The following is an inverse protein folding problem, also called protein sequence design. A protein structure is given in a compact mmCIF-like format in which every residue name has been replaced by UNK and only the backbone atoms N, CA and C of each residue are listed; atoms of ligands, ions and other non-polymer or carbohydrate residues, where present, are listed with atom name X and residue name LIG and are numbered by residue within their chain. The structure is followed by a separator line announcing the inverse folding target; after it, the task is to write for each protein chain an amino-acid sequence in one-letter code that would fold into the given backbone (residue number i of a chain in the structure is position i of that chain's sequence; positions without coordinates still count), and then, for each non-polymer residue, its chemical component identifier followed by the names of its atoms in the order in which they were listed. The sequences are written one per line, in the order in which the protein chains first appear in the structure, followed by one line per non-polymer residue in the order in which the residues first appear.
data_IF_886760329281
#
_entry.id   IF_886760329281
#
_cell.length_a   1.000
_cell.length_b   1.000
_cell.length_c   1.000
_cell.angle_alpha   90.00
_cell.angle_beta   90.00
_cell.angle_gamma   90.00
#
_symmetry.space_group_name_H-M   'P 1'
#
loop_
_entity.id
_entity.type
_entity.pdbx_description
1 polymer ?
#
# COMPACT_ATOMS: atom_id res chain seq x y z
N UNK A 1 7.98 15.65 4.51
CA UNK A 1 6.50 15.29 4.68
C UNK A 1 5.11 16.43 4.79
N UNK A 2 5.58 17.05 5.17
CA UNK A 2 4.35 18.41 5.41
C UNK A 2 4.05 18.80 3.90
N UNK A 3 5.53 19.12 3.25
CA UNK A 3 5.28 19.60 1.49
C UNK A 3 4.82 18.49 0.51
N UNK A 4 4.82 17.63 0.75
CA UNK A 4 3.95 16.01 -0.15
C UNK A 4 2.63 16.36 0.05
N UNK A 5 1.72 16.63 1.74
CA UNK A 5 0.49 16.68 1.99
C UNK A 5 0.06 18.00 1.16
N UNK A 6 1.19 19.18 1.44
CA UNK A 6 0.53 20.51 0.95
C UNK A 6 0.37 20.43 -0.39
N UNK A 7 1.17 20.11 -0.83
CA UNK A 7 1.29 19.46 -2.35
C UNK A 7 -0.06 18.95 -2.75
N UNK A 8 -0.12 17.66 -2.43
CA UNK A 8 -1.69 16.78 -2.34
C UNK A 8 -2.45 17.54 -2.23
N UNK A 9 -2.93 18.44 -1.44
CA UNK A 9 -4.05 19.20 -1.14
C UNK A 9 -3.91 20.31 -2.05
N UNK A 10 -3.35 21.01 -2.50
CA UNK A 10 -2.93 22.00 -4.02
C UNK A 10 -3.48 21.48 -5.03
N UNK A 11 -2.81 20.14 -5.59
CA UNK A 11 -3.37 19.69 -6.51
C UNK A 11 -4.96 18.93 -6.86
N UNK A 12 -5.50 19.03 -5.48
CA UNK A 12 -6.84 18.85 -5.46
C UNK A 12 -7.00 16.98 -4.94
N UNK A 13 -5.77 16.47 -4.81
CA UNK A 13 -5.97 15.14 -3.87
C UNK A 13 -6.82 15.41 -2.49
N UNK A 14 -7.55 14.74 -2.30
CA UNK A 14 -8.48 14.86 -0.54
C UNK A 14 -8.38 14.31 0.50
N UNK A 15 -7.87 12.86 -0.44
CA UNK A 15 -8.05 11.28 0.16
C UNK A 15 -6.59 11.12 1.07
N UNK A 16 -5.87 12.60 1.81
CA UNK A 16 -5.10 12.44 2.24
C UNK A 16 -5.52 13.62 4.18
N UNK A 17 -4.58 13.38 4.92
CA UNK A 17 -4.86 14.74 5.82
C UNK A 17 -3.90 16.04 5.48
N UNK A 18 -4.49 16.97 5.82
CA UNK A 18 -3.88 18.28 5.34
C UNK A 18 -2.87 18.36 6.93
N UNK A 19 -1.96 18.97 6.44
CA UNK A 19 -0.78 19.87 7.52
C UNK A 19 -0.95 21.23 7.68
N UNK A 20 -0.98 21.20 9.12
CA UNK A 20 -1.56 22.28 10.11
C UNK A 20 -0.38 23.18 10.61
N UNK A 21 0.41 22.07 10.85
CA UNK A 21 1.94 22.94 11.08
C UNK A 21 3.03 21.97 12.13
N UNK A 22 3.73 22.79 12.78
CA UNK A 22 4.20 21.66 13.62
C UNK A 22 4.10 22.33 15.10
N UNK A 23 3.55 21.70 16.39
CA UNK A 23 3.47 22.47 17.63
C UNK A 23 4.58 22.79 18.42
N UNK A 24 4.31 23.36 19.62
CA UNK A 24 5.48 23.72 20.70
C UNK A 24 5.99 22.79 20.80
N UNK A 25 6.26 21.51 20.88
CA UNK A 25 6.56 20.26 21.04
C UNK A 25 7.63 19.88 20.12
N UNK A 26 7.35 20.50 18.83
CA UNK A 26 8.26 19.87 17.90
C UNK A 26 7.28 18.45 17.36
N UNK A 27 6.18 18.29 17.52
CA UNK A 27 4.95 17.36 16.63
C UNK A 27 4.09 17.37 15.24
N UNK A 28 4.39 17.43 14.92
CA UNK A 28 3.69 17.09 13.83
C UNK A 28 1.93 17.40 14.08
N UNK A 29 1.19 18.20 13.34
CA UNK A 29 -0.09 18.56 12.98
C UNK A 29 -1.12 18.36 11.93
N UNK A 30 -1.67 17.31 11.99
CA UNK A 30 -2.16 17.19 11.20
C UNK A 30 -4.00 17.27 11.25
N UNK A 31 -4.53 17.56 10.04
CA UNK A 31 -6.55 17.63 9.80
C UNK A 31 -6.73 15.88 10.57
N UNK A 32 -7.29 15.89 11.17
CA UNK A 32 -8.27 14.67 11.37
C UNK A 32 -8.89 13.94 10.51
N UNK A 33 -9.06 12.58 9.78
CA UNK A 33 -9.26 12.34 9.33
C UNK A 33 -11.02 11.38 9.76
N UNK A 34 -12.19 11.95 9.25
CA UNK A 34 -13.33 11.69 9.60
C UNK A 34 -13.60 10.40 9.45
N UNK A 35 -13.33 9.46 10.29
CA UNK A 35 -14.31 8.00 9.91
C UNK A 35 -13.30 6.63 10.82
N UNK A 36 -13.05 5.64 10.32
CA UNK A 36 -12.82 4.59 11.28
C UNK A 36 -11.50 3.73 10.52
N UNK A 37 -10.73 3.60 10.94
CA UNK A 37 -9.49 2.28 10.46
C UNK A 37 -10.18 1.41 9.79
N UNK A 38 -9.66 0.56 8.11
CA UNK A 38 -10.55 -0.66 8.20
C UNK A 38 -10.40 -2.01 8.33
N UNK A 39 -8.91 -2.05 8.84
CA UNK A 39 -8.35 -3.41 9.90
C UNK A 39 -8.71 -2.97 11.34
N UNK A 40 -8.80 -4.25 11.75
CA UNK A 40 -8.77 -5.10 11.25
C UNK A 40 -10.55 -5.63 11.12
N UNK A 41 -11.49 -4.75 11.60
CA UNK A 41 -12.54 -5.35 11.99
C UNK A 41 -13.54 -4.55 11.27
N UNK A 42 -12.97 -4.37 10.14
CA UNK A 42 -14.17 -3.19 9.09
C UNK A 42 -13.82 -3.91 7.60
N UNK A 43 -12.86 -4.84 7.73
CA UNK A 43 -12.31 -5.55 6.46
C UNK A 43 -13.46 -6.28 5.75
N UNK A 44 -14.27 -5.86 5.67
CA UNK A 44 -15.75 -6.69 5.00
C UNK A 44 -16.37 -5.04 4.24
N UNK A 45 -16.01 -4.07 4.48
CA UNK A 45 -16.18 -3.18 3.64
C UNK A 45 -15.46 -3.52 2.63
N UNK A 46 -14.46 -3.98 2.37
CA UNK A 46 -13.80 -4.26 0.98
C UNK A 46 -14.35 -5.65 0.12
N UNK A 47 -15.38 -6.38 0.64
CA UNK A 47 -16.13 -7.17 0.11
C UNK A 47 -16.73 -6.94 -1.40
N UNK A 48 -17.50 -5.96 -1.65
CA UNK A 48 -18.23 -5.38 -2.52
C UNK A 48 -17.10 -5.19 -3.32
N UNK A 49 -16.76 -5.31 -4.70
CA UNK A 49 -15.91 -5.08 -5.39
C UNK A 49 -16.11 -3.76 -5.69
N UNK A 50 -16.91 -2.65 -5.64
CA UNK A 50 -16.99 -1.35 -6.31
C UNK A 50 -16.24 -0.65 -5.27
N UNK A 51 -16.23 -1.14 -4.30
CA UNK A 51 -15.16 -0.30 -2.78
C UNK A 51 -13.42 -0.73 -2.98
N UNK A 52 -13.65 -1.92 -3.65
CA UNK A 52 -12.21 -2.74 -3.81
C UNK A 52 -11.62 -1.76 -5.19
N UNK A 53 -12.54 -1.50 -6.12
CA UNK A 53 -12.09 -0.43 -7.16
C UNK A 53 -12.05 0.88 -6.75
N UNK A 54 -12.80 1.56 -5.72
CA UNK A 54 -13.09 2.62 -5.44
C UNK A 54 -11.48 3.33 -3.96
N UNK A 55 -10.75 2.29 -3.87
CA UNK A 55 -9.24 2.37 -3.45
C UNK A 55 -8.56 1.81 -4.39
N UNK A 56 -8.57 1.24 -5.52
CA UNK A 56 -7.70 0.76 -6.86
C UNK A 56 -7.63 2.87 -7.02
N UNK A 57 -8.80 3.21 -7.73
CA UNK A 57 -8.93 4.66 -8.33
C UNK A 57 -8.27 5.48 -7.33
N UNK A 58 -8.55 5.64 -6.11
CA UNK A 58 -7.76 6.71 -4.79
C UNK A 58 -6.18 6.14 -5.04
N UNK A 59 -5.81 5.24 -4.93
CA UNK A 59 -4.41 4.72 -5.14
C UNK A 59 -3.63 5.05 -6.71
N UNK A 60 -4.64 5.34 -7.22
CA UNK A 60 -3.90 5.88 -9.15
C UNK A 60 -4.06 7.13 -8.78
N UNK A 61 -5.35 7.80 -8.34
CA UNK A 61 -5.13 9.44 -8.32
C UNK A 61 -4.11 9.72 -7.33
N UNK A 62 -4.36 9.28 -6.53
CA UNK A 62 -2.51 9.93 -5.71
C UNK A 62 -1.39 9.68 -6.37
N UNK A 63 -0.84 8.45 -7.17
CA UNK A 63 -0.20 8.29 -7.99
C UNK A 63 0.32 9.11 -9.24
N UNK A 64 -0.95 9.77 -9.65
CA UNK A 64 -1.06 10.80 -11.15
C UNK A 64 -0.61 12.60 -10.29
N UNK A 65 -1.15 12.12 -8.85
CA UNK A 65 -1.10 13.50 -8.07
C UNK A 65 0.18 14.54 -8.06
N UNK A 66 1.03 12.74 -7.47
CA UNK A 66 2.69 12.98 -7.64
C UNK A 66 3.34 13.10 -8.26
N UNK A 67 3.38 13.19 -9.92
CA UNK A 67 3.84 13.41 -11.14
C UNK A 67 4.52 14.77 -11.20
N UNK A 68 4.12 15.48 -10.74
CA UNK A 68 4.56 17.47 -11.04
C UNK A 68 5.07 17.27 -9.32
N UNK A 69 5.21 16.49 -8.52
CA UNK A 69 5.74 16.99 -7.20
C UNK A 69 7.13 16.83 -7.03
N UNK A 70 8.05 18.06 -7.14
CA UNK A 70 9.40 18.04 -6.79
C UNK A 70 9.39 18.25 -5.33
N UNK A 71 10.08 17.49 -4.75
CA UNK A 71 10.78 17.43 -3.05
C UNK A 71 11.54 18.66 -2.84
N UNK A 72 11.36 19.47 -2.07
CA UNK A 72 12.23 20.02 -1.48
C UNK A 72 13.92 20.12 -1.03
N UNK A 73 14.50 20.22 -1.68
CA UNK A 73 16.41 20.02 -1.40
C UNK A 73 16.70 19.22 -0.38
N UNK A 74 16.27 19.70 1.13
CA UNK A 74 16.51 19.33 1.84
C UNK A 74 15.02 18.14 2.65
N UNK A 75 14.75 18.06 1.80
CA UNK A 75 13.70 16.52 1.95
C UNK A 75 14.62 15.14 2.60
N UNK A 76 13.93 14.79 4.11
CA UNK A 76 14.58 13.83 4.28
C UNK A 76 13.09 12.45 4.30
N UNK A 77 13.59 11.24 3.60
CA UNK A 77 12.94 10.34 3.84
C UNK A 77 13.02 9.11 4.23
N UNK A 78 11.84 7.90 4.98
CA UNK A 78 12.36 7.03 5.76
C UNK A 78 11.94 5.77 5.20
N UNK A 79 12.24 5.76 4.00
CA UNK A 79 11.99 4.76 3.19
C UNK A 79 12.48 3.27 3.81
N UNK A 80 12.19 2.41 4.23
CA UNK A 80 12.39 1.02 4.50
C UNK A 80 12.40 0.08 3.78
N UNK A 81 11.99 0.00 3.00
CA UNK A 81 12.51 -1.12 1.60
C UNK A 81 12.14 -0.63 0.69
N UNK A 82 13.38 -0.25 0.05
CA UNK A 82 13.55 0.35 -1.16
C UNK A 82 12.96 -0.42 -2.50
N UNK A 83 12.56 0.16 -3.88
CA UNK A 83 12.39 -0.74 -5.28
C UNK A 83 13.34 -0.58 -5.90
N UNK A 84 13.80 -1.33 -6.57
CA UNK A 84 14.85 -0.93 -7.99
C UNK A 84 13.71 -0.14 -8.80
N UNK A 85 14.34 1.29 -8.42
CA UNK A 85 13.35 2.07 -9.26
C UNK A 85 12.68 3.41 -8.54
N UNK A 86 12.22 4.37 -9.13
CA UNK A 86 12.26 5.72 -8.41
C UNK A 86 11.70 6.57 -9.26
N UNK A 87 10.48 6.39 -9.76
CA UNK A 87 9.27 7.13 -11.23
C UNK A 87 8.43 8.05 -9.91
N UNK A 88 8.50 8.04 -8.57
CA UNK A 88 7.01 8.70 -7.78
C UNK A 88 7.84 8.96 -6.66
N UNK A 89 7.07 10.12 -5.63
CA UNK A 89 7.24 9.94 -4.28
C UNK A 89 6.02 9.13 -4.04
N UNK A 90 6.15 7.67 -3.57
CA UNK A 90 5.62 6.61 -3.65
C UNK A 90 4.94 6.52 -1.67
N UNK A 91 3.98 6.04 -1.75
CA UNK A 91 3.47 5.61 0.19
C UNK A 91 3.98 5.02 0.42
N UNK A 92 4.41 3.86 0.07
CA UNK A 92 5.47 2.57 0.74
C UNK A 92 4.40 1.66 1.70
N UNK A 93 3.18 2.16 2.44
CA UNK A 93 2.43 1.74 2.82
C UNK A 93 1.10 1.52 2.65
N UNK A 94 1.00 1.47 1.68
CA UNK A 94 -1.01 1.63 0.85
C UNK A 94 -1.42 0.05 1.81
N UNK A 95 -1.72 0.31 2.26
CA UNK A 95 -3.11 -0.84 2.88
C UNK A 95 -4.16 -0.82 4.08
N UNK A 96 -4.98 -1.95 4.44
CA UNK A 96 -6.23 -2.01 5.13
C UNK A 96 -5.95 -0.95 6.38
N UNK A 97 -4.80 -0.77 6.88
CA UNK A 97 -4.22 -0.55 8.50
C UNK A 97 -4.60 1.01 8.40
N UNK A 98 -4.20 1.25 7.32
CA UNK A 98 -3.84 2.50 6.77
C UNK A 98 -4.52 3.14 6.18
N UNK A 99 -6.19 2.96 5.28
CA UNK A 99 -7.32 3.31 5.21
C UNK A 99 -8.16 3.58 5.84
N UNK A 100 -9.00 4.45 6.01
CA UNK A 100 -9.68 4.98 6.79
C UNK A 100 -11.06 5.31 5.73
N UNK A 101 -12.16 4.81 6.44
CA UNK A 101 -13.28 4.88 5.82
C UNK A 101 -14.49 6.11 6.36
N UNK A 102 -14.44 6.50 6.09
CA UNK A 102 -15.79 7.91 6.61
C UNK A 102 -17.21 7.32 5.65
N UNK A 103 -18.47 8.45 5.89
CA UNK A 103 -19.61 8.63 5.87
C UNK A 103 -19.69 8.54 4.13
N UNK A 104 -20.29 8.02 3.46
CA UNK A 104 -20.92 7.85 2.00
C UNK A 104 -20.21 7.56 1.40
N UNK A 105 -18.85 6.56 1.57
CA UNK A 105 -17.68 6.15 0.72
C UNK A 105 -16.41 6.83 0.41
N UNK A 106 -16.44 7.92 1.45
CA UNK A 106 -14.51 8.81 1.61
C UNK A 106 -14.03 7.75 1.98
N UNK A 107 -13.00 7.57 1.11
CA UNK A 107 -11.88 7.00 1.66
C UNK A 107 -10.49 7.82 1.85
N UNK A 108 -9.62 7.93 3.15
CA UNK A 108 -8.52 8.28 2.89
C UNK A 108 -7.55 7.97 3.30
N UNK A 109 -6.24 8.10 2.79
CA UNK A 109 -5.10 7.26 3.58
C UNK A 109 -4.64 7.92 4.87
N UNK A 110 -4.13 7.40 5.54
CA UNK A 110 -3.02 8.16 6.98
C UNK A 110 -1.53 7.29 6.99
N UNK A 111 -0.91 7.60 7.75
CA UNK A 111 0.76 6.90 7.99
C UNK A 111 1.59 7.16 6.62
N UNK A 112 1.60 8.78 6.51
CA UNK A 112 2.90 9.02 5.30
C UNK A 112 3.92 9.12 5.60
N UNK A 113 4.23 8.13 6.82
CA UNK A 113 5.54 9.04 7.13
C UNK A 113 6.96 7.84 6.56
N UNK A 114 6.52 6.87 6.11
CA UNK A 114 7.41 5.99 4.83
C UNK A 114 7.10 6.66 3.55
N UNK A 115 6.33 7.66 2.89
CA UNK A 115 6.34 8.32 1.84
C UNK A 115 7.84 8.79 1.88
N UNK A 116 8.14 8.31 0.43
CA UNK A 116 9.40 8.48 -0.23
C UNK A 116 9.42 8.55 -1.57
N UNK A 117 10.82 8.36 -2.35
CA UNK A 117 11.49 8.19 -3.61
C UNK A 117 10.98 6.39 -3.76
N UNK A 118 10.14 6.36 -5.07
CA UNK A 118 9.99 4.84 -5.07
C UNK A 118 9.30 4.41 -6.68
N UNK A 119 9.18 3.22 -6.34
CA UNK A 119 8.44 2.48 -8.08
C UNK A 119 6.73 2.36 -7.51
N UNK A 120 6.61 3.06 -8.49
CA UNK A 120 4.80 2.93 -8.49
C UNK A 120 4.49 1.66 -8.57
N UNK A 121 4.39 0.56 -9.23
CA UNK A 121 3.95 -0.61 -9.60
C UNK A 121 4.79 -1.61 -8.26
N UNK A 122 5.66 -1.03 -7.65
CA UNK A 122 6.00 -1.97 -5.91
C UNK A 122 5.20 -1.38 -4.99
N UNK A 123 4.63 -0.27 -5.21
CA UNK A 123 3.59 0.51 -4.31
C UNK A 123 2.09 -0.26 -4.59
N UNK A 124 1.43 -0.58 -5.67
CA UNK A 124 0.57 -1.02 -5.90
C UNK A 124 0.42 -2.58 -5.87
N UNK A 125 1.54 -3.14 -6.15
CA UNK A 125 1.98 -4.76 -5.39
C UNK A 125 1.88 -5.20 -4.32
N UNK A 126 2.15 -3.68 -3.23
CA UNK A 126 1.86 -4.13 -1.96
C UNK A 126 0.61 -3.73 -1.48
N UNK A 127 -0.27 -2.75 -1.74
CA UNK A 127 -1.63 -2.70 -1.83
C UNK A 127 -2.63 -4.00 -2.32
N UNK A 128 -2.46 -4.30 -3.37
CA UNK A 128 -2.59 -5.59 -3.67
C UNK A 128 -3.12 -6.76 -2.82
N UNK A 129 -1.67 -7.08 -1.98
CA UNK A 129 -2.09 -7.84 -1.30
C UNK A 129 -2.64 -7.84 0.00
N UNK A 130 -2.43 -6.38 0.20
CA UNK A 130 -3.06 -6.16 1.48
C UNK A 130 -4.66 -5.69 1.35
N UNK A 131 -5.10 -5.37 0.23
CA UNK A 131 -6.75 -4.92 -0.31
C UNK A 131 -7.23 -6.77 -0.25
N UNK A 132 -6.44 -7.06 -1.28
CA UNK A 132 -6.66 -8.56 -1.70
C UNK A 132 -6.22 -9.86 -1.03
N UNK A 133 -6.08 -10.47 -0.16
CA UNK A 133 -5.21 -11.08 0.55
C UNK A 133 -4.87 -12.29 -0.03
N UNK A 134 -3.67 -12.35 0.02
CA UNK A 134 -3.25 -13.53 -1.08
C UNK A 134 -2.39 -13.83 -0.01
N UNK A 135 -3.22 -14.72 0.82
CA UNK A 135 -2.61 -14.99 1.96
C UNK A 135 -2.20 -16.68 1.65
N UNK A 136 -1.65 -17.40 2.41
CA UNK A 136 -1.12 -18.59 2.66
C UNK A 136 -2.31 -19.15 3.62
N UNK A 137 -2.54 -18.27 4.82
CA UNK A 137 -3.56 -19.02 5.74
C UNK A 137 -4.92 -19.06 5.12
N UNK A 138 -5.56 -20.10 5.37
CA UNK A 138 -6.81 -20.78 5.33
C UNK A 138 -8.08 -19.89 5.75
N UNK A 139 -8.00 -19.39 6.86
CA UNK A 139 -8.64 -18.37 7.28
C UNK A 139 -8.91 -17.22 6.31
N UNK A 140 -8.07 -16.40 5.68
CA UNK A 140 -7.73 -15.36 4.64
C UNK A 140 -7.91 -15.91 3.47
N UNK A 141 -7.71 -16.73 2.69
CA UNK A 141 -7.84 -17.27 1.43
C UNK A 141 -8.69 -16.57 1.10
N UNK A 142 -8.81 -16.13 -0.22
CA UNK A 142 -10.08 -16.29 -0.93
C UNK A 142 -10.12 -16.65 -2.45
N UNK A 143 -11.57 -17.65 -2.44
CA UNK A 143 -11.47 -18.45 -4.09
C UNK A 143 -11.78 -17.39 -5.03
N UNK A 144 -12.39 -15.90 -4.70
CA UNK A 144 -12.60 -15.22 -5.95
C UNK A 144 -11.06 -14.11 -5.99
N UNK A 145 -10.08 -14.23 -5.52
CA UNK A 145 -8.78 -13.31 -5.26
C UNK A 145 -8.30 -13.06 -6.81
N UNK A 146 -8.31 -14.13 -7.51
CA UNK A 146 -7.70 -14.01 -8.85
C UNK A 146 -8.89 -12.65 -9.39
N UNK A 147 -10.32 -12.83 -9.57
CA UNK A 147 -11.29 -12.29 -10.19
C UNK A 147 -10.67 -10.62 -9.53
N UNK A 148 -10.99 -10.75 -8.22
CA UNK A 148 -10.43 -9.28 -7.56
C UNK A 148 -9.21 -8.42 -8.02
N UNK A 149 -7.95 -9.35 -8.30
CA UNK A 149 -6.98 -8.67 -9.11
C UNK A 149 -7.63 -8.07 -9.63
N UNK A 150 -8.29 -8.73 -10.59
CA UNK A 150 -8.27 -7.84 -11.64
C UNK A 150 -9.25 -7.12 -11.86
N UNK A 151 -10.13 -6.98 -11.15
CA UNK A 151 -10.83 -5.85 -10.62
C UNK A 151 -9.96 -4.61 -10.14
N UNK A 152 -9.29 -4.84 -9.49
CA UNK A 152 -8.24 -3.74 -8.68
C UNK A 152 -7.09 -3.78 -10.02
N UNK A 153 -6.65 -4.03 -10.97
CA UNK A 153 -6.01 -3.67 -11.60
C UNK A 153 -6.74 -2.94 -12.92
N UNK A 154 -7.63 -3.31 -12.97
CA UNK A 154 -8.91 -2.39 -14.10
C UNK A 154 -9.39 -1.49 -13.60
N UNK A 155 -10.06 -0.98 -12.38
CA UNK A 155 -10.18 0.14 -11.48
C UNK A 155 -8.82 1.17 -11.71
N UNK A 156 -7.74 0.64 -11.00
CA UNK A 156 -6.58 1.73 -11.49
C UNK A 156 -6.00 1.94 -12.68
N UNK A 157 -6.18 0.70 -13.63
CA UNK A 157 -5.92 1.29 -15.24
C UNK A 157 -4.32 0.91 -15.50
N UNK A 158 -3.96 -0.46 -14.84
CA UNK A 158 -2.58 -0.81 -15.34
C UNK A 158 -3.24 -1.72 -16.90
N UNK A 159 -2.01 -1.01 -17.61
CA UNK A 159 -2.39 -1.36 -19.41
C UNK A 159 -1.49 -2.92 -19.11
N UNK A 160 -1.27 -3.93 -20.11
CA UNK A 160 -1.29 -5.10 -20.30
C UNK A 160 0.68 -5.00 -19.95
N UNK A 161 1.34 -4.41 -20.84
CA UNK A 161 2.37 -4.29 -19.95
C UNK A 161 2.56 -4.21 -18.58
N UNK A 162 2.24 -3.46 -18.36
CA UNK A 162 2.14 -3.40 -16.28
C UNK A 162 2.10 -4.56 -15.63
N UNK A 163 0.87 -5.18 -16.04
CA UNK A 163 -0.02 -6.33 -15.38
C UNK A 163 1.45 -7.66 -15.28
N UNK A 164 1.75 -7.71 -16.48
CA UNK A 164 2.89 -8.45 -16.64
C UNK A 164 3.48 -8.56 -15.73
N UNK A 165 4.32 -6.56 -15.45
CA UNK A 165 4.80 -6.46 -14.84
C UNK A 165 4.92 -6.57 -13.14
N UNK A 166 3.83 -6.51 -12.51
CA UNK A 166 2.82 -6.74 -11.48
C UNK A 166 3.03 -8.01 -11.09
N UNK A 167 2.18 -8.91 -11.55
CA UNK A 167 2.75 -10.53 -11.50
C UNK A 167 4.11 -10.66 -10.72
N UNK A 168 5.19 -10.72 -10.79
CA UNK A 168 6.38 -11.25 -10.09
C UNK A 168 7.02 -10.22 -9.18
N UNK A 169 6.07 -8.94 -9.42
CA UNK A 169 6.37 -8.07 -7.87
C UNK A 169 5.82 -7.90 -6.89
N UNK A 170 4.05 -8.98 -6.94
CA UNK A 170 3.46 -9.50 -6.02
C UNK A 170 4.35 -9.97 -5.14
N UNK A 171 4.58 -11.91 -5.90
CA UNK A 171 5.44 -12.13 -4.37
C UNK A 171 6.83 -11.46 -3.99
N UNK A 172 8.21 -10.76 -4.87
CA UNK A 172 8.99 -10.39 -4.60
C UNK A 172 8.79 -9.08 -3.55
N UNK A 173 7.53 -8.24 -3.35
CA UNK A 173 7.24 -6.99 -2.98
C UNK A 173 6.52 -7.50 -1.41
N UNK A 174 5.80 -9.09 -0.90
CA UNK A 174 5.43 -9.96 -0.07
C UNK A 174 6.54 -10.24 0.52
N UNK A 175 7.75 -10.82 -0.47
CA UNK A 175 8.67 -11.48 0.74
C UNK A 175 9.88 -10.40 1.50
N UNK A 176 9.79 -9.70 0.62
CA UNK A 176 10.64 -8.03 0.82
C UNK A 176 10.15 -7.50 2.17
N UNK A 177 9.30 -8.12 2.83
CA UNK A 177 8.58 -7.76 4.13
C UNK A 177 9.42 -8.71 5.07
N UNK A 178 9.28 -10.28 4.73
CA UNK A 178 9.42 -11.42 5.72
C UNK A 178 10.92 -10.47 5.89
N UNK A 179 11.85 -10.71 4.44
CA UNK A 179 13.51 -10.06 4.71
C UNK A 179 14.02 -8.70 5.46
N UNK A 180 12.96 -7.76 5.50
CA UNK A 180 12.71 -6.69 6.18
C UNK A 180 12.73 -6.86 7.78
N UNK A 181 11.70 -7.28 8.00
CA UNK A 181 11.63 -8.06 9.50
C UNK A 181 12.59 -8.93 10.13
N UNK A 182 13.24 -9.72 9.12
CA UNK A 182 14.18 -10.97 9.57
C UNK A 182 15.62 -9.41 10.28
N UNK A 183 15.67 -8.89 8.80
CA UNK A 183 16.98 -8.24 9.11
C UNK A 183 17.04 -7.21 10.19
N UNK A 184 15.57 -6.33 10.77
CA UNK A 184 15.37 -5.68 11.82
C UNK A 184 15.21 -6.40 13.33
N UNK A 185 14.59 -7.71 13.17
CA UNK A 185 14.86 -8.45 14.13
C UNK A 185 16.05 -9.06 15.08
N UNK A 186 16.85 -9.52 13.35
CA UNK A 186 18.51 -9.21 14.30
C UNK A 186 19.20 -8.65 14.64
N UNK A 187 18.87 -7.28 14.66
CA UNK A 187 19.94 -5.99 15.06
C UNK A 187 18.80 -6.10 16.31
N UNK A 188 17.67 -6.25 16.83
CA UNK A 188 16.83 -5.80 18.34
C UNK A 188 16.04 -4.58 17.82
N UNK A 189 16.13 -4.34 16.52
CA UNK A 189 15.42 -3.22 16.17
C UNK A 189 13.60 -3.12 16.57
N UNK A 190 13.43 -2.17 17.37
CA UNK A 190 11.69 -2.07 17.60
C UNK A 190 10.99 -1.08 17.13
N UNK A 191 9.70 -1.07 16.33
CA UNK A 191 8.68 -2.45 16.83
C UNK A 191 8.81 -3.89 16.18
N UNK A 192 9.63 -3.44 15.11
CA UNK A 192 9.86 -5.00 14.18
C UNK A 192 10.57 -6.26 14.83
N UNK A 193 11.60 -5.95 15.47
CA UNK A 193 11.74 -7.26 16.55
C UNK A 193 10.44 -8.41 17.12
N UNK A 194 9.84 -7.15 17.67
CA UNK A 194 8.56 -7.30 18.02
C UNK A 194 7.30 -8.08 17.06
N UNK A 195 6.82 -7.46 16.15
CA UNK A 195 6.41 -8.09 15.12
C UNK A 195 6.98 -9.67 14.78
N UNK A 196 9.06 -9.38 14.61
CA UNK A 196 9.01 -11.12 13.95
C UNK A 196 8.51 -11.99 15.11
N UNK A 197 9.20 -11.48 16.60
CA UNK A 197 8.77 -12.61 17.77
C UNK A 197 7.02 -13.11 17.73
N UNK A 198 6.26 -12.17 17.46
CA UNK A 198 4.84 -12.66 16.96
C UNK A 198 4.65 -13.56 15.83
N UNK A 199 5.77 -13.38 15.04
CA UNK A 199 5.69 -14.71 14.03
C UNK A 199 5.05 -14.16 12.50
N UNK A 200 4.67 -13.18 12.89
CA UNK A 200 4.70 -11.63 11.60
C UNK A 200 5.43 -12.23 9.93
N UNK A 201 6.64 -12.75 10.76
CA UNK A 201 7.77 -12.83 9.77
C UNK A 201 6.82 -14.06 8.95
N UNK A 202 6.59 -15.38 9.47
CA UNK A 202 6.37 -16.40 9.45
C UNK A 202 5.44 -16.35 7.66
N UNK A 203 4.55 -15.30 8.52
CA UNK A 203 2.93 -14.70 7.69
C UNK A 203 3.49 -14.42 6.21
N UNK A 204 4.40 -13.34 6.08
CA UNK A 204 4.58 -12.83 4.90
C UNK A 204 5.79 -13.69 4.40
N UNK A 205 6.65 -14.75 4.69
CA UNK A 205 7.23 -15.64 3.67
C UNK A 205 6.00 -16.59 3.50
N UNK A 206 5.26 -17.34 4.12
CA UNK A 206 4.44 -18.06 3.59
C UNK A 206 3.02 -17.67 2.65
N UNK A 207 3.09 -16.23 2.72
CA UNK A 207 2.07 -15.73 1.22
C UNK A 207 2.79 -14.99 0.48
N UNK A 208 4.46 -14.81 0.26
CA UNK A 208 4.89 -15.16 -0.49
C UNK A 208 5.56 -16.43 -1.49
N UNK A 209 5.53 -16.62 -0.77
CA UNK A 209 5.79 -18.65 -1.45
C UNK A 209 3.63 -19.04 -2.19
N UNK A 210 2.74 -18.54 -1.35
CA UNK A 210 1.59 -18.46 -1.98
C UNK A 210 1.51 -18.41 -3.27
N UNK A 211 2.06 -17.02 -2.96
CA UNK A 211 2.09 -16.14 -4.33
C UNK A 211 2.71 -16.84 -5.65
N UNK A 212 3.82 -16.58 -5.52
CA UNK A 212 5.08 -17.39 -6.45
C UNK A 212 5.00 -18.67 -7.02
N UNK A 213 4.16 -19.83 -5.83
CA UNK A 213 3.73 -20.86 -6.59
C UNK A 213 2.15 -21.09 -7.43
N UNK A 214 1.81 -19.58 -8.06
CA UNK A 214 0.75 -19.26 -8.33
C UNK A 214 0.55 -18.03 -9.45
N UNK A 215 1.82 -18.04 -9.54
CA UNK A 215 2.62 -16.95 -10.50
C UNK A 215 1.39 -16.96 -11.93
N UNK A 216 1.61 -18.15 -12.63
CA UNK A 216 0.80 -18.48 -13.92
C UNK A 216 -0.62 -18.47 -13.77
N UNK A 217 -1.48 -18.67 -12.15
CA UNK A 217 -3.02 -18.20 -11.83
C UNK A 217 -2.96 -16.96 -12.31
N UNK A 218 -2.10 -16.10 -11.35
CA UNK A 218 -2.36 -14.59 -11.54
C UNK A 218 -1.99 -13.78 -12.60
N UNK A 219 -1.05 -14.33 -13.38
CA UNK A 219 -0.92 -14.05 -15.13
C UNK A 219 -1.92 -14.13 -15.75
N UNK A 220 -2.73 -15.22 -15.27
CA UNK A 220 -4.18 -15.65 -16.39
C UNK A 220 -4.94 -14.96 -16.23
N UNK A 221 -5.21 -14.63 -14.90
CA UNK A 221 -6.23 -13.37 -14.69
C UNK A 221 -6.58 -12.05 -14.74
N UNK A 222 -4.71 -11.91 -14.62
CA UNK A 222 -4.82 -9.97 -15.38
C UNK A 222 -4.53 -10.17 -16.43
N UNK A 223 -4.71 -10.96 -18.02
CA UNK A 223 -4.87 -11.14 -18.71
C UNK A 223 -5.74 -11.58 -19.64
N UNK A 224 -6.45 -12.81 -18.83
CA UNK A 224 -7.79 -12.88 -19.71
C UNK A 224 -8.93 -11.46 -20.23
N UNK A 225 -9.17 -11.81 -21.37
CA UNK A 225 -10.56 -10.65 -21.53
C UNK A 225 -11.60 -10.67 -20.53
#
# INVERSE_FOLDING_TARGET
MHALLTHLHEVGYRAAPRPLGIDDQGREVLTFVPGHVVWPDRFSLLDAERHLADVARLIRDFHEAVQDFTPPPDAHWQVLIPAEGSDIIAHHDLAPWNLVAGDEGQWAFIDWDSAGPGFRLWDVAYAMHGFIPLSAHPDWQRPDAAHRLRVFADAYGLVEAERRHTVPLLGRRTRSMHDFLRDQAARGVQPWATLWAEGHGNAWRSDAEYIEQREDQWMHALLAD
#
